data_IF_422472794879
#
_entry.id   IF_422472794879
#
_cell.length_a   1.000
_cell.length_b   1.000
_cell.length_c   1.000
_cell.angle_alpha   90.00
_cell.angle_beta   90.00
_cell.angle_gamma   90.00
#
_symmetry.space_group_name_H-M   'P 1'
#
loop_
_entity.id
_entity.type
_entity.pdbx_description
1 polymer ?
2 non-polymer ?
3 non-polymer ?
4 water ?
#
# COMPACT_ATOMS: atom_id res chain seq x y z
N UNK A 1 15.51 -6.24 -2.57
CA UNK A 1 14.16 -5.62 -2.44
C UNK A 1 13.71 -5.08 -3.81
N UNK A 2 12.41 -5.02 -4.01
CA UNK A 2 11.73 -4.60 -5.27
C UNK A 2 10.80 -3.43 -4.94
N UNK A 3 10.73 -2.44 -5.84
CA UNK A 3 9.81 -1.28 -5.73
C UNK A 3 8.83 -1.33 -6.90
N UNK A 4 7.55 -1.10 -6.63
CA UNK A 4 6.50 -1.07 -7.67
C UNK A 4 5.98 0.35 -7.76
N UNK A 5 5.96 0.90 -8.97
CA UNK A 5 5.47 2.28 -9.23
C UNK A 5 4.22 2.19 -10.10
N UNK A 6 3.09 2.67 -9.59
CA UNK A 6 1.79 2.65 -10.31
C UNK A 6 1.59 4.01 -10.97
N UNK A 7 0.89 4.00 -12.10
CA UNK A 7 0.45 5.23 -12.81
C UNK A 7 -0.85 4.94 -13.55
N UNK A 8 -1.58 6.00 -13.91
CA UNK A 8 -2.71 5.93 -14.86
C UNK A 8 -4.07 6.11 -14.21
N UNK A 9 -4.14 6.41 -12.91
CA UNK A 9 -5.40 6.59 -12.18
C UNK A 9 -6.09 7.90 -12.48
N UNK A 10 -7.21 8.18 -11.79
CA UNK A 10 -7.90 9.47 -11.80
C UNK A 10 -9.40 9.34 -12.01
N UNK A 11 -10.01 10.43 -12.50
CA UNK A 11 -11.47 10.59 -12.62
C UNK A 11 -11.90 10.23 -14.04
N UNK A 12 -12.92 9.38 -14.20
CA UNK A 12 -13.44 8.97 -15.52
C UNK A 12 -14.97 8.95 -15.45
N UNK A 13 -15.63 9.23 -16.57
CA UNK A 13 -17.10 9.20 -16.70
C UNK A 13 -17.56 7.74 -16.74
N UNK A 14 -18.74 7.41 -16.19
CA UNK A 14 -19.33 6.09 -16.38
C UNK A 14 -19.34 5.73 -17.88
N UNK A 15 -19.00 4.48 -18.20
CA UNK A 15 -18.85 3.98 -19.58
C UNK A 15 -17.44 4.18 -20.12
N UNK A 16 -16.59 4.90 -19.39
CA UNK A 16 -15.27 5.32 -19.86
C UNK A 16 -14.23 4.22 -19.73
N UNK A 17 -13.00 4.56 -20.11
CA UNK A 17 -11.82 3.64 -20.13
C UNK A 17 -10.65 4.28 -19.39
N UNK A 18 -9.83 3.44 -18.75
CA UNK A 18 -8.56 3.83 -18.10
C UNK A 18 -7.55 2.69 -18.26
N UNK A 19 -6.26 3.01 -18.38
CA UNK A 19 -5.19 1.97 -18.33
C UNK A 19 -4.28 2.26 -17.12
N UNK A 20 -4.18 1.31 -16.20
CA UNK A 20 -3.19 1.38 -15.09
C UNK A 20 -1.91 0.66 -15.52
N UNK A 21 -0.77 1.14 -15.04
CA UNK A 21 0.51 0.42 -15.19
C UNK A 21 1.21 0.31 -13.83
N UNK A 22 2.04 -0.72 -13.70
CA UNK A 22 2.78 -1.06 -12.47
C UNK A 22 4.17 -1.54 -12.89
N UNK A 23 5.19 -0.68 -12.76
CA UNK A 23 6.57 -0.92 -13.19
C UNK A 23 7.40 -1.38 -11.99
N UNK A 24 8.10 -2.50 -12.11
CA UNK A 24 9.01 -3.03 -11.05
C UNK A 24 10.45 -2.60 -11.31
N UNK A 25 11.13 -2.18 -10.25
CA UNK A 25 12.60 -1.87 -10.23
C UNK A 25 13.24 -2.57 -9.04
N UNK A 26 14.57 -2.62 -9.01
CA UNK A 26 15.35 -3.27 -7.95
C UNK A 26 15.74 -4.69 -8.31
N UNK A 27 16.07 -5.50 -7.31
CA UNK A 27 16.61 -6.88 -7.45
C UNK A 27 15.46 -7.83 -7.81
N UNK A 28 15.01 -7.81 -9.06
CA UNK A 28 13.94 -8.71 -9.58
C UNK A 28 14.57 -10.03 -10.04
N UNK A 29 14.25 -11.13 -9.37
CA UNK A 29 14.61 -12.52 -9.76
C UNK A 29 13.42 -13.13 -10.51
N UNK A 30 12.88 -14.26 -10.04
CA UNK A 30 11.75 -14.92 -10.72
C UNK A 30 10.46 -14.26 -10.21
N UNK A 31 9.61 -13.80 -11.12
CA UNK A 31 8.25 -13.29 -10.77
C UNK A 31 7.25 -14.45 -10.90
N UNK A 32 6.67 -14.87 -9.77
CA UNK A 32 5.67 -15.97 -9.69
C UNK A 32 4.27 -15.44 -10.00
N UNK A 33 3.96 -14.24 -9.55
CA UNK A 33 2.58 -13.66 -9.61
C UNK A 33 2.69 -12.17 -9.89
N UNK A 34 1.80 -11.65 -10.73
CA UNK A 34 1.52 -10.21 -10.85
C UNK A 34 0.00 -10.03 -10.75
N UNK A 35 -0.48 -9.18 -9.85
CA UNK A 35 -1.93 -9.07 -9.64
C UNK A 35 -2.34 -7.65 -9.29
N UNK A 36 -3.60 -7.35 -9.62
CA UNK A 36 -4.29 -6.09 -9.27
C UNK A 36 -5.32 -6.38 -8.19
N UNK A 37 -5.35 -5.52 -7.18
CA UNK A 37 -6.31 -5.52 -6.06
C UNK A 37 -7.00 -4.17 -6.03
N UNK A 38 -8.15 -4.10 -5.39
CA UNK A 38 -8.78 -2.78 -5.19
C UNK A 38 -9.49 -2.77 -3.84
N UNK A 39 -9.47 -1.59 -3.23
CA UNK A 39 -10.17 -1.34 -1.95
C UNK A 39 -11.21 -0.24 -2.17
N UNK A 40 -12.42 -0.46 -1.68
CA UNK A 40 -13.48 0.55 -1.69
C UNK A 40 -14.20 0.51 -0.34
N UNK A 41 -14.79 1.63 0.11
CA UNK A 41 -15.53 1.63 1.38
C UNK A 41 -16.63 0.55 1.37
N UNK A 42 -16.66 -0.30 2.40
CA UNK A 42 -17.65 -1.37 2.61
C UNK A 42 -17.40 -2.62 1.78
N UNK A 43 -16.30 -2.69 1.04
CA UNK A 43 -16.02 -3.80 0.07
C UNK A 43 -14.72 -4.52 0.43
N UNK A 44 -14.09 -4.16 1.55
CA UNK A 44 -12.75 -4.67 1.90
C UNK A 44 -11.80 -4.54 0.72
N UNK A 45 -10.79 -5.39 0.67
CA UNK A 45 -9.85 -5.44 -0.47
C UNK A 45 -10.14 -6.70 -1.27
N UNK A 46 -10.21 -6.57 -2.60
CA UNK A 46 -10.62 -7.63 -3.55
C UNK A 46 -9.49 -7.84 -4.57
N UNK A 47 -9.19 -9.09 -4.91
CA UNK A 47 -8.33 -9.40 -6.09
C UNK A 47 -9.16 -9.08 -7.33
N UNK A 48 -8.68 -8.20 -8.21
CA UNK A 48 -9.37 -7.74 -9.44
C UNK A 48 -8.99 -8.67 -10.61
N UNK A 49 -7.70 -8.92 -10.77
CA UNK A 49 -7.15 -9.67 -11.91
C UNK A 49 -5.73 -10.10 -11.55
N UNK A 50 -5.33 -11.29 -12.00
CA UNK A 50 -3.97 -11.78 -11.77
C UNK A 50 -3.46 -12.60 -12.93
N UNK A 51 -2.14 -12.63 -13.07
CA UNK A 51 -1.38 -13.49 -14.03
C UNK A 51 -0.36 -14.29 -13.21
N UNK A 52 -0.40 -15.61 -13.27
CA UNK A 52 0.63 -16.49 -12.64
C UNK A 52 1.67 -16.83 -13.71
N UNK A 53 2.95 -16.96 -13.33
CA UNK A 53 4.05 -17.33 -14.26
C UNK A 53 3.67 -18.65 -14.94
N UNK A 54 3.49 -18.59 -16.26
CA UNK A 54 2.81 -19.62 -17.06
C UNK A 54 1.74 -19.00 -17.96
N UNK A 55 1.17 -17.86 -17.53
CA UNK A 55 0.20 -17.07 -18.32
C UNK A 55 -1.23 -17.25 -17.87
N UNK A 56 -1.50 -18.17 -16.93
CA UNK A 56 -2.85 -18.47 -16.39
C UNK A 56 -3.41 -17.23 -15.68
N UNK A 57 -4.46 -16.63 -16.23
CA UNK A 57 -5.10 -15.40 -15.70
C UNK A 57 -6.38 -15.73 -14.92
N UNK A 58 -6.75 -14.83 -14.02
CA UNK A 58 -7.95 -14.90 -13.17
C UNK A 58 -8.54 -13.49 -13.01
N UNK A 59 -9.86 -13.38 -12.92
CA UNK A 59 -10.61 -12.11 -12.78
C UNK A 59 -11.72 -12.26 -11.74
N UNK A 60 -11.95 -11.20 -10.95
CA UNK A 60 -13.15 -11.04 -10.12
C UNK A 60 -14.37 -11.14 -11.05
N UNK A 61 -15.41 -11.85 -10.60
CA UNK A 61 -16.71 -11.94 -11.31
C UNK A 61 -17.17 -10.54 -11.76
N UNK A 62 -17.02 -9.55 -10.88
CA UNK A 62 -17.58 -8.18 -11.08
C UNK A 62 -16.94 -7.48 -12.27
N UNK A 63 -15.75 -7.91 -12.75
CA UNK A 63 -15.01 -7.18 -13.83
C UNK A 63 -14.79 -8.06 -15.07
N UNK A 64 -15.19 -9.34 -15.02
CA UNK A 64 -15.03 -10.27 -16.15
C UNK A 64 -15.68 -9.64 -17.39
N UNK A 65 -14.94 -9.61 -18.51
CA UNK A 65 -15.43 -9.08 -19.80
C UNK A 65 -15.18 -7.60 -19.98
N UNK A 66 -14.85 -6.85 -18.92
CA UNK A 66 -14.66 -5.38 -18.97
C UNK A 66 -13.18 -5.00 -18.77
N UNK A 67 -12.46 -5.74 -17.92
CA UNK A 67 -11.04 -5.47 -17.57
C UNK A 67 -10.15 -6.53 -18.24
N UNK A 68 -8.98 -6.13 -18.72
CA UNK A 68 -7.95 -7.06 -19.28
C UNK A 68 -6.60 -6.82 -18.59
N UNK A 69 -6.02 -7.88 -18.05
CA UNK A 69 -4.65 -7.84 -17.45
C UNK A 69 -3.65 -8.25 -18.53
N UNK A 70 -2.52 -7.57 -18.58
CA UNK A 70 -1.38 -7.94 -19.46
C UNK A 70 -0.07 -7.55 -18.78
N UNK A 71 1.04 -8.02 -19.34
CA UNK A 71 2.38 -7.72 -18.79
C UNK A 71 3.34 -7.58 -19.97
N UNK A 72 4.33 -6.71 -19.82
CA UNK A 72 5.57 -6.68 -20.62
C UNK A 72 6.64 -7.41 -19.80
N UNK A 73 6.88 -8.70 -20.10
CA UNK A 73 7.80 -9.59 -19.35
C UNK A 73 9.21 -8.99 -19.36
N UNK A 74 9.62 -8.44 -20.51
CA UNK A 74 10.98 -7.89 -20.72
C UNK A 74 11.19 -6.70 -19.78
N UNK A 75 10.15 -5.91 -19.51
CA UNK A 75 10.26 -4.67 -18.72
C UNK A 75 9.64 -4.84 -17.32
N UNK A 76 9.27 -6.07 -16.96
CA UNK A 76 8.69 -6.40 -15.63
C UNK A 76 7.58 -5.39 -15.31
N UNK A 77 6.73 -5.10 -16.31
CA UNK A 77 5.63 -4.11 -16.13
C UNK A 77 4.30 -4.83 -16.28
N UNK A 78 3.37 -4.47 -15.41
CA UNK A 78 2.01 -5.06 -15.33
C UNK A 78 1.02 -3.95 -15.72
N UNK A 79 0.01 -4.32 -16.51
CA UNK A 79 -1.03 -3.39 -16.99
C UNK A 79 -2.41 -3.88 -16.59
N UNK A 80 -3.33 -2.94 -16.43
CA UNK A 80 -4.78 -3.23 -16.34
C UNK A 80 -5.52 -2.30 -17.29
N UNK A 81 -6.13 -2.88 -18.32
CA UNK A 81 -7.03 -2.13 -19.25
C UNK A 81 -8.43 -2.20 -18.66
N UNK A 82 -9.01 -1.06 -18.32
CA UNK A 82 -10.40 -0.97 -17.82
C UNK A 82 -11.29 -0.33 -18.89
N UNK A 83 -12.38 -1.02 -19.24
CA UNK A 83 -13.43 -0.52 -20.18
C UNK A 83 -14.79 -0.56 -19.49
N UNK A 84 -15.76 0.15 -20.05
CA UNK A 84 -17.17 0.15 -19.57
C UNK A 84 -17.19 0.38 -18.06
N UNK A 85 -16.46 1.37 -17.58
CA UNK A 85 -16.31 1.62 -16.12
C UNK A 85 -17.66 2.00 -15.50
N UNK A 86 -17.90 1.50 -14.29
CA UNK A 86 -19.16 1.74 -13.53
C UNK A 86 -18.82 2.47 -12.24
N UNK A 87 -19.75 3.25 -11.67
CA UNK A 87 -19.52 3.90 -10.38
C UNK A 87 -18.95 2.94 -9.32
N UNK A 88 -19.42 1.69 -9.30
CA UNK A 88 -19.04 0.68 -8.27
C UNK A 88 -17.59 0.22 -8.49
N UNK A 89 -16.94 0.62 -9.58
CA UNK A 89 -15.49 0.36 -9.82
C UNK A 89 -14.63 1.39 -9.09
N UNK A 90 -15.25 2.43 -8.52
CA UNK A 90 -14.51 3.48 -7.75
C UNK A 90 -13.77 2.81 -6.59
N UNK A 91 -12.48 3.01 -6.52
CA UNK A 91 -11.62 2.29 -5.55
C UNK A 91 -10.19 2.77 -5.66
N UNK A 92 -9.39 2.44 -4.64
CA UNK A 92 -7.92 2.51 -4.76
C UNK A 92 -7.46 1.18 -5.33
N UNK A 93 -6.72 1.25 -6.44
CA UNK A 93 -6.19 0.07 -7.15
C UNK A 93 -4.72 -0.11 -6.77
N UNK A 94 -4.35 -1.34 -6.42
CA UNK A 94 -2.97 -1.72 -6.01
C UNK A 94 -2.47 -2.79 -6.97
N UNK A 95 -1.18 -2.77 -7.27
CA UNK A 95 -0.52 -3.95 -7.88
C UNK A 95 0.31 -4.65 -6.81
N UNK A 96 0.47 -5.97 -6.95
CA UNK A 96 1.40 -6.76 -6.12
C UNK A 96 2.14 -7.74 -7.02
N UNK A 97 3.43 -7.96 -6.73
CA UNK A 97 4.26 -9.00 -7.36
C UNK A 97 4.72 -9.95 -6.26
N UNK A 98 4.70 -11.25 -6.53
CA UNK A 98 5.46 -12.24 -5.71
C UNK A 98 6.71 -12.60 -6.48
N UNK A 99 7.87 -12.45 -5.85
CA UNK A 99 9.18 -12.84 -6.44
C UNK A 99 9.84 -13.91 -5.57
N UNK A 100 10.67 -14.71 -6.21
CA UNK A 100 11.44 -15.81 -5.59
C UNK A 100 12.83 -15.86 -6.25
N UNK A 101 13.85 -16.26 -5.48
CA UNK A 101 15.22 -16.49 -6.04
C UNK A 101 15.42 -17.99 -6.23
N UNK A 102 14.59 -18.85 -5.63
CA UNK A 102 14.57 -20.33 -5.86
C UNK A 102 13.30 -20.98 -5.30
N UNK A 103 13.02 -22.21 -5.71
CA UNK A 103 11.86 -23.02 -5.23
C UNK A 103 12.04 -23.36 -3.75
N UNK A 104 13.24 -23.19 -3.19
CA UNK A 104 13.54 -23.48 -1.77
C UNK A 104 13.22 -22.29 -0.87
N UNK A 105 12.88 -21.13 -1.43
CA UNK A 105 12.42 -19.97 -0.63
C UNK A 105 10.91 -19.81 -0.77
N UNK A 106 10.30 -19.15 0.21
CA UNK A 106 8.83 -18.97 0.31
C UNK A 106 8.35 -17.80 -0.57
N UNK A 107 9.27 -17.03 -1.12
CA UNK A 107 8.91 -15.86 -1.93
C UNK A 107 8.61 -14.65 -1.07
N UNK A 108 8.58 -13.48 -1.70
CA UNK A 108 8.26 -12.20 -1.02
C UNK A 108 7.18 -11.53 -1.87
N UNK A 109 6.23 -10.85 -1.22
CA UNK A 109 5.22 -10.03 -1.93
C UNK A 109 5.61 -8.56 -1.77
N UNK A 110 5.60 -7.83 -2.88
CA UNK A 110 5.83 -6.37 -2.96
C UNK A 110 4.56 -5.71 -3.46
N UNK A 111 4.25 -4.53 -2.94
CA UNK A 111 3.01 -3.77 -3.22
C UNK A 111 3.33 -2.41 -3.82
N UNK A 112 2.52 -2.01 -4.79
CA UNK A 112 2.41 -0.59 -5.19
C UNK A 112 1.69 0.18 -4.09
N UNK A 113 1.79 1.49 -4.13
CA UNK A 113 1.27 2.38 -3.06
C UNK A 113 -0.24 2.54 -3.20
N UNK A 114 -0.79 2.24 -4.38
CA UNK A 114 -2.23 2.44 -4.65
C UNK A 114 -2.48 3.71 -5.45
N UNK A 115 -3.47 3.66 -6.33
CA UNK A 115 -3.92 4.84 -7.12
C UNK A 115 -5.45 4.88 -7.13
N UNK A 116 -6.01 6.06 -6.86
CA UNK A 116 -7.48 6.24 -6.86
C UNK A 116 -7.99 6.27 -8.30
N UNK A 117 -9.05 5.52 -8.54
CA UNK A 117 -9.90 5.58 -9.76
C UNK A 117 -11.29 5.95 -9.29
N UNK A 118 -11.82 7.07 -9.78
CA UNK A 118 -13.16 7.57 -9.41
C UNK A 118 -14.02 7.56 -10.68
N UNK A 119 -15.13 6.84 -10.65
CA UNK A 119 -16.08 6.76 -11.79
C UNK A 119 -17.36 7.49 -11.37
N UNK A 120 -17.52 8.72 -11.81
CA UNK A 120 -18.66 9.58 -11.42
C UNK A 120 -18.85 10.68 -12.48
N UNK A 121 -19.95 11.42 -12.41
CA UNK A 121 -20.25 12.57 -13.31
C UNK A 121 -20.19 13.88 -12.52
N UNK B 3 11.97 -6.54 6.00
CA UNK B 3 10.86 -5.94 5.23
C UNK B 3 9.87 -5.32 6.22
N UNK B 4 9.39 -4.12 5.94
CA UNK B 4 8.13 -3.60 6.53
C UNK B 4 7.07 -3.60 5.42
N UNK B 5 5.92 -4.23 5.67
CA UNK B 5 4.82 -4.29 4.66
C UNK B 5 3.60 -3.61 5.26
N UNK B 6 3.11 -2.58 4.58
CA UNK B 6 1.92 -1.80 5.04
C UNK B 6 0.67 -2.33 4.36
N UNK B 7 -0.44 -2.26 5.09
CA UNK B 7 -1.78 -2.70 4.67
C UNK B 7 -2.83 -1.80 5.35
N UNK B 8 -4.08 -1.87 4.89
CA UNK B 8 -5.22 -1.22 5.59
C UNK B 8 -5.54 0.17 5.07
N UNK B 9 -4.87 0.62 4.02
CA UNK B 9 -5.12 1.96 3.45
C UNK B 9 -6.34 1.95 2.55
N UNK B 10 -6.57 3.05 1.83
CA UNK B 10 -7.53 3.10 0.73
C UNK B 10 -8.39 4.35 0.75
N UNK B 11 -9.60 4.22 0.21
CA UNK B 11 -10.56 5.32 -0.02
C UNK B 11 -11.57 5.32 1.13
N UNK B 12 -11.83 6.50 1.70
CA UNK B 12 -12.82 6.64 2.79
C UNK B 12 -13.59 7.96 2.60
N UNK B 13 -14.83 8.01 3.07
CA UNK B 13 -15.63 9.25 3.10
C UNK B 13 -15.12 10.10 4.27
N UNK B 14 -15.21 11.45 4.19
CA UNK B 14 -14.92 12.29 5.35
C UNK B 14 -15.72 11.80 6.57
N UNK B 15 -15.06 11.79 7.74
CA UNK B 15 -15.62 11.28 9.00
C UNK B 15 -15.37 9.78 9.19
N UNK B 16 -14.84 9.11 8.15
CA UNK B 16 -14.63 7.65 8.16
C UNK B 16 -13.39 7.26 8.94
N UNK B 17 -13.17 5.95 9.08
CA UNK B 17 -12.02 5.36 9.81
C UNK B 17 -11.28 4.37 8.91
N UNK B 18 -9.98 4.23 9.17
CA UNK B 18 -9.09 3.19 8.60
C UNK B 18 -8.13 2.79 9.71
N UNK B 19 -7.63 1.55 9.70
CA UNK B 19 -6.48 1.17 10.55
C UNK B 19 -5.35 0.70 9.63
N UNK B 20 -4.24 1.42 9.62
CA UNK B 20 -3.02 0.99 8.90
C UNK B 20 -2.29 -0.01 9.78
N UNK B 21 -1.68 -0.99 9.14
CA UNK B 21 -0.82 -2.02 9.77
C UNK B 21 0.54 -1.98 9.08
N UNK B 22 1.59 -2.18 9.83
CA UNK B 22 2.97 -2.26 9.32
C UNK B 22 3.60 -3.49 9.96
N UNK B 23 3.71 -4.57 9.19
CA UNK B 23 4.23 -5.89 9.66
C UNK B 23 5.71 -5.98 9.32
N UNK B 24 6.55 -6.22 10.33
CA UNK B 24 8.02 -6.31 10.22
C UNK B 24 8.44 -7.78 10.16
N UNK B 25 9.41 -8.07 9.31
CA UNK B 25 10.22 -9.33 9.32
C UNK B 25 11.71 -8.97 9.27
N UNK B 26 12.58 -9.93 9.54
CA UNK B 26 14.04 -9.80 9.33
C UNK B 26 14.80 -9.62 10.62
N UNK B 27 16.13 -9.71 10.54
CA UNK B 27 17.10 -9.73 11.66
C UNK B 27 16.89 -8.52 12.57
N UNK B 28 15.89 -8.61 13.46
CA UNK B 28 15.40 -7.49 14.31
C UNK B 28 16.38 -7.30 15.48
N UNK B 29 17.13 -6.19 15.44
CA UNK B 29 18.06 -5.76 16.52
C UNK B 29 17.31 -4.77 17.41
N UNK B 30 18.01 -3.92 18.17
CA UNK B 30 17.35 -2.97 19.10
C UNK B 30 16.51 -1.99 18.26
N UNK B 31 15.19 -1.94 18.49
CA UNK B 31 14.29 -0.94 17.83
C UNK B 31 14.14 0.23 18.80
N UNK B 32 14.63 1.40 18.40
CA UNK B 32 14.60 2.66 19.20
C UNK B 32 13.23 3.31 19.03
N UNK B 33 12.74 3.37 17.79
CA UNK B 33 11.51 4.13 17.43
C UNK B 33 10.72 3.37 16.37
N UNK B 34 9.39 3.41 16.50
CA UNK B 34 8.44 3.01 15.43
C UNK B 34 7.53 4.21 15.15
N UNK B 35 7.41 4.59 13.88
CA UNK B 35 6.74 5.86 13.53
C UNK B 35 5.96 5.72 12.23
N UNK B 36 4.96 6.59 12.11
CA UNK B 36 4.20 6.84 10.86
C UNK B 36 4.55 8.22 10.33
N UNK B 37 4.78 8.30 9.03
CA UNK B 37 5.03 9.53 8.25
C UNK B 37 3.98 9.58 7.14
N UNK B 38 3.74 10.76 6.60
CA UNK B 38 2.87 10.88 5.41
C UNK B 38 3.45 11.91 4.46
N UNK B 39 3.24 11.70 3.17
CA UNK B 39 3.66 12.63 2.10
C UNK B 39 2.42 12.97 1.29
N UNK B 40 1.94 14.19 1.46
CA UNK B 40 0.78 14.74 0.74
C UNK B 40 1.28 15.42 -0.52
N UNK B 41 0.42 15.60 -1.55
CA UNK B 41 0.79 16.31 -2.76
C UNK B 41 1.56 17.62 -2.49
N UNK B 42 2.75 17.75 -3.08
CA UNK B 42 3.59 18.96 -3.03
C UNK B 42 4.36 19.13 -1.72
N UNK B 43 4.33 18.14 -0.83
CA UNK B 43 4.99 18.22 0.51
C UNK B 43 6.04 17.12 0.66
N UNK B 44 6.94 17.29 1.62
CA UNK B 44 7.90 16.24 2.02
C UNK B 44 7.24 15.24 2.95
N UNK B 45 7.94 14.16 3.30
CA UNK B 45 7.47 13.21 4.34
C UNK B 45 7.46 13.92 5.69
N UNK B 46 6.34 13.87 6.40
CA UNK B 46 6.13 14.54 7.70
C UNK B 46 5.73 13.51 8.74
N UNK B 47 6.31 13.60 9.95
CA UNK B 47 5.99 12.71 11.08
C UNK B 47 4.53 12.91 11.50
N UNK B 48 3.76 11.83 11.54
CA UNK B 48 2.34 11.80 11.97
C UNK B 48 2.29 11.37 13.45
N UNK B 49 3.01 10.31 13.79
CA UNK B 49 2.93 9.67 15.13
C UNK B 49 4.15 8.79 15.33
N UNK B 50 4.65 8.73 16.55
CA UNK B 50 5.80 7.88 16.88
C UNK B 50 5.70 7.34 18.29
N UNK B 51 6.31 6.17 18.49
CA UNK B 51 6.47 5.48 19.81
C UNK B 51 7.95 5.20 20.00
N UNK B 52 8.57 5.72 21.07
CA UNK B 52 9.98 5.42 21.46
C UNK B 52 9.93 4.23 22.42
N UNK B 53 10.86 3.29 22.30
CA UNK B 53 10.82 2.02 23.07
C UNK B 53 10.83 2.36 24.56
N UNK B 54 9.72 2.03 25.25
CA UNK B 54 9.36 2.58 26.58
C UNK B 54 7.94 3.12 26.60
N UNK B 55 7.39 3.47 25.44
CA UNK B 55 5.96 3.83 25.26
C UNK B 55 5.73 5.32 25.09
N UNK B 56 6.77 6.13 25.27
CA UNK B 56 6.78 7.62 25.09
C UNK B 56 6.28 7.99 23.68
N UNK B 57 5.03 8.42 23.58
CA UNK B 57 4.27 8.53 22.30
C UNK B 57 4.14 10.01 21.94
N UNK B 58 4.23 10.35 20.65
CA UNK B 58 4.13 11.74 20.17
C UNK B 58 3.33 11.78 18.86
N UNK B 59 2.61 12.89 18.67
CA UNK B 59 1.67 13.10 17.53
C UNK B 59 1.87 14.49 16.95
N UNK B 60 1.76 14.60 15.63
CA UNK B 60 1.54 15.91 14.96
C UNK B 60 0.23 16.47 15.52
N UNK B 61 0.20 17.77 15.83
CA UNK B 61 -1.04 18.39 16.38
C UNK B 61 -2.17 18.25 15.37
N UNK B 62 -1.89 18.16 14.06
CA UNK B 62 -2.92 18.02 13.00
C UNK B 62 -3.74 16.72 13.15
N UNK B 63 -3.23 15.71 13.87
CA UNK B 63 -3.90 14.38 14.00
C UNK B 63 -4.17 14.04 15.47
N UNK B 64 -3.70 14.85 16.42
CA UNK B 64 -3.88 14.60 17.87
C UNK B 64 -5.37 14.45 18.15
N UNK B 65 -5.77 13.40 18.86
CA UNK B 65 -7.17 13.12 19.26
C UNK B 65 -7.92 12.28 18.23
N UNK B 66 -7.44 12.21 16.98
CA UNK B 66 -8.11 11.48 15.87
C UNK B 66 -7.33 10.20 15.53
N UNK B 67 -6.00 10.24 15.55
CA UNK B 67 -5.14 9.09 15.20
C UNK B 67 -4.50 8.54 16.47
N UNK B 68 -4.38 7.20 16.52
CA UNK B 68 -3.71 6.48 17.65
C UNK B 68 -2.67 5.52 17.09
N UNK B 69 -1.43 5.64 17.55
CA UNK B 69 -0.33 4.70 17.24
C UNK B 69 -0.32 3.64 18.35
N UNK B 70 -0.15 2.39 17.95
CA UNK B 70 -0.06 1.23 18.88
C UNK B 70 0.78 0.15 18.22
N UNK B 71 1.19 -0.84 18.98
CA UNK B 71 2.07 -1.93 18.49
C UNK B 71 1.61 -3.23 19.13
N UNK B 72 1.75 -4.34 18.39
CA UNK B 72 1.72 -5.70 18.97
C UNK B 72 3.13 -6.26 18.81
N UNK B 73 3.98 -6.17 19.84
CA UNK B 73 5.40 -6.62 19.77
C UNK B 73 5.44 -8.15 19.61
N UNK B 74 4.44 -8.87 20.13
CA UNK B 74 4.28 -10.34 19.95
C UNK B 74 4.15 -10.68 18.46
N UNK B 75 3.49 -9.83 17.67
CA UNK B 75 3.21 -10.05 16.22
C UNK B 75 4.09 -9.14 15.36
N UNK B 76 5.07 -8.45 15.96
CA UNK B 76 6.04 -7.56 15.26
C UNK B 76 5.29 -6.60 14.34
N UNK B 77 4.16 -6.04 14.79
CA UNK B 77 3.29 -5.19 13.95
C UNK B 77 3.08 -3.83 14.62
N UNK B 78 3.07 -2.78 13.81
CA UNK B 78 2.78 -1.38 14.21
C UNK B 78 1.43 -1.00 13.59
N UNK B 79 0.60 -0.27 14.33
CA UNK B 79 -0.74 0.16 13.86
C UNK B 79 -0.87 1.68 13.90
N UNK B 80 -1.69 2.20 12.99
CA UNK B 80 -2.21 3.58 13.07
C UNK B 80 -3.72 3.51 12.91
N UNK B 81 -4.45 3.75 14.00
CA UNK B 81 -5.93 3.88 13.99
C UNK B 81 -6.24 5.31 13.57
N UNK B 82 -6.94 5.48 12.45
CA UNK B 82 -7.21 6.81 11.84
C UNK B 82 -8.71 7.04 11.88
N UNK B 83 -9.19 7.86 12.80
CA UNK B 83 -10.65 8.15 12.96
C UNK B 83 -10.92 9.57 12.47
N UNK B 84 -12.19 9.88 12.19
CA UNK B 84 -12.64 11.24 11.84
C UNK B 84 -11.78 11.80 10.70
N UNK B 85 -11.59 11.00 9.64
CA UNK B 85 -10.66 11.35 8.54
C UNK B 85 -11.19 12.57 7.77
N UNK B 86 -10.27 13.44 7.36
CA UNK B 86 -10.55 14.71 6.63
C UNK B 86 -9.85 14.69 5.28
N UNK B 87 -10.34 15.45 4.27
CA UNK B 87 -9.65 15.57 2.99
C UNK B 87 -8.15 15.87 3.13
N UNK B 88 -7.77 16.70 4.12
CA UNK B 88 -6.37 17.15 4.33
C UNK B 88 -5.50 15.99 4.83
N UNK B 89 -6.10 14.86 5.22
CA UNK B 89 -5.36 13.64 5.63
C UNK B 89 -4.94 12.84 4.40
N UNK B 90 -5.42 13.19 3.20
CA UNK B 90 -5.07 12.45 1.96
C UNK B 90 -3.55 12.52 1.76
N UNK B 91 -2.91 11.37 1.61
CA UNK B 91 -1.44 11.28 1.52
C UNK B 91 -1.03 9.83 1.34
N UNK B 92 0.21 9.62 0.93
CA UNK B 92 0.86 8.29 1.04
C UNK B 92 1.45 8.19 2.45
N UNK B 93 1.05 7.16 3.20
CA UNK B 93 1.48 6.94 4.61
C UNK B 93 2.57 5.87 4.60
N UNK B 94 3.65 6.15 5.31
CA UNK B 94 4.83 5.26 5.48
C UNK B 94 4.99 4.92 6.96
N UNK B 95 5.35 3.68 7.24
CA UNK B 95 5.89 3.32 8.58
C UNK B 95 7.40 3.26 8.48
N UNK B 96 8.06 3.57 9.59
CA UNK B 96 9.53 3.49 9.69
C UNK B 96 9.89 2.90 11.05
N UNK B 97 10.89 2.04 11.06
CA UNK B 97 11.57 1.55 12.28
C UNK B 97 12.97 2.16 12.28
N UNK B 98 13.37 2.75 13.40
CA UNK B 98 14.79 3.13 13.64
C UNK B 98 15.38 2.07 14.56
N UNK B 99 16.46 1.44 14.13
CA UNK B 99 17.12 0.31 14.82
C UNK B 99 18.57 0.71 15.10
N UNK B 100 19.14 0.12 16.13
CA UNK B 100 20.54 0.32 16.58
C UNK B 100 21.06 -1.10 16.82
N UNK B 101 22.03 -1.53 16.01
CA UNK B 101 22.61 -2.89 16.13
C UNK B 101 23.33 -2.98 17.48
N UNK B 102 24.40 -2.20 17.62
CA UNK B 102 25.17 -2.06 18.88
C UNK B 102 25.10 -0.60 19.35
N UNK B 103 25.47 -0.38 20.62
CA UNK B 103 25.45 0.95 21.27
C UNK B 103 26.53 1.84 20.64
N UNK B 104 27.49 1.26 19.91
CA UNK B 104 28.60 2.01 19.27
C UNK B 104 28.27 2.40 17.83
N UNK B 105 27.12 1.98 17.31
CA UNK B 105 26.76 2.21 15.89
C UNK B 105 25.78 3.37 15.77
N UNK B 106 25.75 3.99 14.59
CA UNK B 106 24.68 4.94 14.21
C UNK B 106 23.40 4.15 13.94
N UNK B 107 22.25 4.81 14.02
CA UNK B 107 20.96 4.15 13.75
C UNK B 107 20.82 3.78 12.27
N UNK B 108 19.88 2.91 11.99
CA UNK B 108 19.41 2.63 10.61
C UNK B 108 17.91 2.85 10.60
N UNK B 109 17.41 3.44 9.52
CA UNK B 109 15.96 3.61 9.35
C UNK B 109 15.52 2.67 8.24
N UNK B 110 14.47 1.88 8.51
CA UNK B 110 13.80 0.99 7.54
C UNK B 110 12.40 1.50 7.29
N UNK B 111 11.96 1.44 6.04
CA UNK B 111 10.69 2.03 5.58
C UNK B 111 9.77 0.96 5.00
N UNK B 112 8.48 1.09 5.28
CA UNK B 112 7.43 0.39 4.53
C UNK B 112 7.34 0.93 3.12
N UNK B 113 6.58 0.27 2.26
CA UNK B 113 6.52 0.60 0.81
C UNK B 113 5.71 1.89 0.60
N UNK B 114 4.93 2.31 1.60
CA UNK B 114 4.01 3.46 1.47
C UNK B 114 2.65 2.99 0.98
N UNK B 115 1.56 3.54 1.52
CA UNK B 115 0.20 3.15 1.04
C UNK B 115 -0.68 4.41 1.06
N UNK B 116 -1.49 4.54 0.03
CA UNK B 116 -2.38 5.70 -0.14
C UNK B 116 -3.55 5.61 0.85
N UNK B 117 -3.81 6.75 1.49
CA UNK B 117 -5.10 7.03 2.19
C UNK B 117 -5.71 8.22 1.48
N UNK B 118 -6.91 8.08 0.93
CA UNK B 118 -7.53 9.13 0.11
C UNK B 118 -8.94 9.35 0.67
N UNK B 119 -9.21 10.59 1.05
CA UNK B 119 -10.50 10.99 1.68
C UNK B 119 -11.23 11.86 0.65
N UNK B 120 -12.41 11.41 0.20
CA UNK B 120 -13.21 12.08 -0.85
C UNK B 120 -13.62 13.49 -0.38
N UNK B 121 -14.15 14.31 -1.30
CA UNK B 121 -14.65 15.68 -1.04
C UNK B 121 -13.48 16.60 -0.66
#
# INVERSE_FOLDING_TARGET
>A
EVQLVESGGGLVQPGGSLRLSCAASGSVFKINVMAWYRQAPGKGRELVAGIISGGSTSYADSVKGRFTISRDNAKNTLYLQMNSLRPEDTAVYYCAFITTESDYDLGRRYWGQGTLVTVSSAAAHHHHHH
>B
EVQLVESGGGLVQPGGSLRLSCAASGSVFKINVMAWYRQAPGKGRELVAGIISGGSTSYADSVKGRFTISRDNAKNTLYLQMNSLRPEDTAVYYCAFITTESDYDLGRRYWGQGTLVTVSSAAAHHHHHH
#
